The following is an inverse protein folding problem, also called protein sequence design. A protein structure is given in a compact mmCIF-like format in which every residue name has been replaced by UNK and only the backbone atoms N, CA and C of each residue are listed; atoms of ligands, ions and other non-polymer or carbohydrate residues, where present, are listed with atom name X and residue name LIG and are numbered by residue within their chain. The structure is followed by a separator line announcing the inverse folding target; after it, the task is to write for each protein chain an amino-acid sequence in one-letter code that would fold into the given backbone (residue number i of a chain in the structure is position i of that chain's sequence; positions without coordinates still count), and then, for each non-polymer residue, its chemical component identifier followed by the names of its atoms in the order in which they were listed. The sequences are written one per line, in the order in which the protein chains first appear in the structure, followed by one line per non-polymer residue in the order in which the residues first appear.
data_IF_678254821890
#
_entry.id   IF_678254821890
#
_cell.length_a   1.000
_cell.length_b   1.000
_cell.length_c   1.000
_cell.angle_alpha   90.00
_cell.angle_beta   90.00
_cell.angle_gamma   90.00
#
_symmetry.space_group_name_H-M   'P 1'
#
loop_
_entity.id
_entity.type
_entity.pdbx_description
1 polymer ?
#
# COMPACT_ATOMS: atom_id res chain seq x y z
N UNK A 1 16.90 -9.91 2.95
CA UNK A 1 17.01 -10.09 4.02
C UNK A 1 15.35 -9.22 4.56
N UNK A 2 15.19 -9.81 5.49
CA UNK A 2 13.57 -9.49 6.12
C UNK A 2 13.63 -7.49 6.28
N UNK A 3 12.71 -6.95 6.12
CA UNK A 3 12.68 -5.89 6.22
C UNK A 3 12.74 -5.69 7.47
N UNK A 4 12.86 -4.20 8.26
CA UNK A 4 12.49 -4.22 9.91
C UNK A 4 11.16 -4.18 9.67
N UNK A 5 9.68 -4.11 10.76
CA UNK A 5 8.85 -3.89 10.77
C UNK A 5 8.39 -3.55 12.23
N UNK A 6 7.39 -1.98 11.87
CA UNK A 6 7.06 -2.14 13.09
C UNK A 6 5.75 -2.86 13.69
N UNK A 7 5.96 -2.78 14.94
CA UNK A 7 5.37 -3.98 16.20
C UNK A 7 4.15 -3.70 15.74
N UNK A 8 3.64 -2.49 15.75
CA UNK A 8 2.23 -2.05 15.52
C UNK A 8 2.23 -1.04 14.13
N UNK A 9 0.52 -1.21 13.82
CA UNK A 9 0.39 -0.17 12.38
C UNK A 9 -1.10 0.05 12.92
N UNK A 10 -0.98 1.70 13.12
CA UNK A 10 -2.98 2.05 13.28
C UNK A 10 -3.41 1.32 12.52
N UNK A 11 -4.52 1.00 12.88
CA UNK A 11 -6.06 0.61 11.77
C UNK A 11 -6.43 1.84 11.12
N UNK A 12 -6.64 2.11 9.86
CA UNK A 12 -7.15 3.21 9.15
C UNK A 12 -5.76 3.79 8.46
N UNK A 13 -4.59 3.64 9.00
CA UNK A 13 -3.03 4.29 8.24
C UNK A 13 -3.21 4.00 6.94
N UNK A 14 -3.18 5.24 5.81
CA UNK A 14 -2.80 4.85 4.84
C UNK A 14 -1.42 5.12 4.43
N UNK A 15 -0.69 3.27 3.61
CA UNK A 15 0.38 2.86 3.71
C UNK A 15 0.64 2.73 1.90
N UNK A 16 1.64 2.98 1.72
CA UNK A 16 2.44 2.01 0.52
C UNK A 16 3.32 0.59 1.06
N UNK A 17 3.25 -0.19 0.10
CA UNK A 17 3.69 -1.46 1.05
C UNK A 17 3.82 -2.12 -0.58
N UNK A 18 5.71 -2.84 -0.42
CA UNK A 18 6.21 -3.20 -1.64
C UNK A 18 6.03 -4.24 -0.73
N UNK A 19 5.84 -5.56 -2.18
CA UNK A 19 5.95 -6.48 -2.02
C UNK A 19 6.96 -6.93 -3.26
N UNK A 20 7.71 -8.66 -2.64
CA UNK A 20 8.57 -8.71 -3.57
C UNK A 20 7.53 -9.67 -4.20
N UNK A 21 7.99 -10.27 -5.73
CA UNK A 21 6.99 -11.11 -6.53
C UNK A 21 8.04 -12.49 -6.65
N UNK A 22 9.37 -12.62 -6.66
CA UNK A 22 10.49 -13.43 -6.95
C UNK A 22 10.89 -13.03 -8.20
N UNK A 23 11.96 -13.89 -8.96
CA UNK A 23 12.47 -13.35 -9.74
C UNK A 23 11.74 -13.59 -10.98
N UNK A 24 11.82 -13.06 -11.80
CA UNK A 24 10.86 -13.27 -13.13
C UNK A 24 11.54 -14.45 -13.75
N UNK A 25 10.40 -15.50 -14.41
CA UNK A 25 11.06 -16.23 -15.45
C UNK A 25 11.52 -16.14 -16.19
N UNK A 26 11.66 -14.52 -16.95
CA UNK A 26 12.33 -14.77 -18.56
C UNK A 26 13.58 -14.01 -18.09
N UNK A 27 14.11 -13.02 -17.34
CA UNK A 27 15.20 -12.47 -17.03
C UNK A 27 15.85 -12.76 -15.56
N UNK A 28 15.06 -13.35 -14.79
CA UNK A 28 15.97 -13.53 -13.41
C UNK A 28 15.97 -12.17 -12.76
N UNK A 29 15.39 -11.36 -13.23
CA UNK A 29 15.38 -10.11 -12.22
C UNK A 29 14.24 -9.99 -11.65
N UNK A 30 14.55 -9.06 -10.72
CA UNK A 30 13.56 -9.38 -8.66
C UNK A 30 12.74 -8.53 -9.72
N UNK A 31 11.18 -8.87 -9.06
CA UNK A 31 9.88 -8.34 -9.52
C UNK A 31 9.23 -8.03 -8.35
N UNK A 32 8.62 -6.83 -7.73
CA UNK A 32 7.83 -5.89 -6.81
C UNK A 32 6.19 -5.56 -7.21
N UNK A 33 5.80 -5.40 -6.66
CA UNK A 33 4.26 -4.46 -6.41
C UNK A 33 4.23 -3.79 -5.21
N UNK A 34 3.47 -2.61 -5.58
CA UNK A 34 3.24 -1.43 -4.43
C UNK A 34 1.67 -1.79 -4.25
N UNK A 35 1.64 -1.84 -3.24
CA UNK A 35 -0.07 -2.03 -2.76
C UNK A 35 -0.39 -0.51 -1.92
N UNK A 36 -1.41 0.34 -2.38
CA UNK A 36 -1.79 1.53 -1.38
C UNK A 36 -3.16 1.05 -1.42
N UNK A 37 -3.25 1.76 0.51
CA UNK A 37 -4.78 1.64 0.79
C UNK A 37 -4.62 1.81 2.55
N UNK A 38 -5.80 1.29 2.57
CA UNK A 38 -5.69 1.41 4.51
C UNK A 38 -5.82 0.48 4.81
N UNK A 39 -5.07 0.52 6.35
CA UNK A 39 -4.42 -0.82 7.16
C UNK A 39 -6.27 -1.17 7.84
N UNK A 40 -6.33 -2.67 7.36
CA UNK A 40 -7.46 -2.89 8.10
C UNK A 40 -6.93 -3.31 9.72
N UNK A 41 -6.40 -4.36 9.65
CA UNK A 41 -5.48 -5.12 10.57
C UNK A 41 -3.82 -5.44 10.33
N UNK A 42 -3.10 -5.28 11.55
CA UNK A 42 -1.30 -5.86 11.12
C UNK A 42 -1.31 -6.65 12.96
N UNK A 43 -0.67 -7.65 12.10
CA UNK A 43 -0.47 -8.57 13.66
C UNK A 43 1.09 -9.18 13.89
N UNK A 44 1.74 -8.51 13.47
CA UNK A 44 3.18 -8.47 12.93
C UNK A 44 3.33 -9.52 12.02
N UNK A 45 2.64 -10.11 11.52
CA UNK A 45 2.98 -11.53 10.25
C UNK A 45 2.29 -11.21 9.08
N UNK A 46 1.30 -10.41 9.43
CA UNK A 46 0.18 -10.58 8.07
C UNK A 46 -0.81 -8.85 8.46
N UNK A 47 -0.62 -8.30 6.88
CA UNK A 47 -0.97 -7.07 6.63
C UNK A 47 -2.40 -7.28 6.01
N UNK A 48 -3.16 -6.92 6.73
CA UNK A 48 -5.11 -6.97 5.61
C UNK A 48 -4.93 -5.45 5.48
N UNK A 49 -5.28 -5.37 4.22
CA UNK A 49 -5.14 -3.82 3.82
C UNK A 49 -6.57 -3.58 2.77
N UNK A 50 -7.27 -2.67 3.27
CA UNK A 50 -8.41 -2.29 1.92
C UNK A 50 -7.56 -1.33 0.83
N UNK A 51 -7.00 -1.81 -0.56
CA UNK A 51 -6.36 -1.25 -1.78
C UNK A 51 -7.40 -0.19 -2.14
N UNK A 52 -6.52 1.24 -2.89
CA UNK A 52 -7.08 1.51 -3.33
C UNK A 52 -7.70 1.31 -4.73
N UNK A 53 -8.76 2.16 -5.63
CA UNK A 53 -9.07 1.58 -6.56
C UNK A 53 -8.00 2.41 -7.55
N UNK A 54 -8.09 1.49 -8.68
CA UNK A 54 -7.07 2.40 -9.36
C UNK A 54 -7.40 3.44 -9.78
N UNK A 55 -6.47 4.51 -10.34
CA UNK A 55 -7.16 5.88 -10.87
C UNK A 55 -7.75 6.04 -11.98
N UNK A 56 -7.70 5.21 -12.91
CA UNK A 56 -8.24 4.95 -14.11
C UNK A 56 -9.53 4.58 -14.18
N UNK A 57 -9.71 3.77 -12.85
CA UNK A 57 -11.45 3.02 -12.76
C UNK A 57 -11.06 1.65 -13.42
N UNK A 58 -10.15 1.15 -13.49
CA UNK A 58 -9.80 -0.29 -14.45
C UNK A 58 -9.84 -1.44 -13.27
N UNK A 59 -9.64 -0.65 -12.09
CA UNK A 59 -10.03 -1.86 -11.17
C UNK A 59 -10.57 -1.17 -9.69
N UNK A 60 -11.68 -1.94 -9.25
CA UNK A 60 -11.89 -1.49 -7.86
C UNK A 60 -11.45 -1.59 -6.64
N UNK A 61 -11.97 -1.18 -5.55
CA UNK A 61 -10.81 -1.34 -4.32
C UNK A 61 -11.23 -2.54 -3.67
N UNK A 62 -10.10 -3.39 -3.75
CA UNK A 62 -10.51 -4.25 -2.69
C UNK A 62 -9.34 -4.41 -1.39
N UNK A 63 -9.67 -5.67 -0.66
CA UNK A 63 -9.62 -5.69 0.09
C UNK A 63 -8.27 -6.88 -0.05
N UNK A 64 -6.94 -6.61 0.60
CA UNK A 64 -5.56 -7.87 0.14
C UNK A 64 -5.07 -8.27 1.28
N UNK A 65 -4.22 -9.49 1.71
CA UNK A 65 -4.02 -9.63 2.45
C UNK A 65 -2.38 -9.99 2.10
N UNK A 66 -1.58 -9.17 3.10
CA UNK A 66 -0.19 -9.49 2.56
C UNK A 66 0.99 -10.33 3.39
N UNK A 67 1.73 -10.97 3.30
CA UNK A 67 2.78 -11.42 4.46
C UNK A 67 3.79 -10.67 4.81
N UNK A 68 4.34 -10.68 6.02
CA UNK A 68 5.17 -9.82 6.39
C UNK A 68 6.97 -10.07 5.41
N UNK A 69 6.91 -11.71 5.35
CA UNK A 69 8.10 -11.92 5.11
C UNK A 69 8.24 -11.35 3.20
N UNK A 70 7.27 -11.23 2.68
CA UNK A 70 7.33 -10.84 1.39
C UNK A 70 7.90 -9.12 1.02
N UNK A 71 7.23 -8.73 2.14
CA UNK A 71 7.22 -6.98 1.97
C UNK A 71 8.91 -6.36 2.63
N UNK A 72 9.31 -5.85 1.21
CA UNK A 72 10.05 -5.08 1.44
C UNK A 72 10.28 -3.64 1.76
N UNK A 73 9.17 -3.17 1.66
CA UNK A 73 9.38 -1.96 1.54
C UNK A 73 7.68 -1.58 2.41
N UNK A 74 7.62 -0.36 3.70
CA UNK A 74 6.41 -0.22 3.67
C UNK A 74 6.81 1.14 4.21
N UNK A 75 5.74 2.37 4.02
CA UNK A 75 6.04 3.68 4.35
C UNK A 75 4.56 4.19 4.56
N UNK A 76 4.23 5.48 4.95
CA UNK A 76 3.19 5.91 5.78
C UNK A 76 2.86 6.85 4.52
N UNK A 77 1.68 7.10 3.74
CA UNK A 77 1.38 8.46 2.96
C UNK A 77 -0.08 9.04 2.82
N UNK A 78 0.22 10.12 2.61
CA UNK A 78 -1.05 11.32 3.17
C UNK A 78 -2.14 10.44 2.53
N UNK A 79 -3.44 11.11 2.85
CA UNK A 79 -4.77 10.73 2.80
C UNK A 79 -4.87 11.38 1.47
N UNK A 80 -5.26 10.82 0.44
CA UNK A 80 -5.54 11.53 -0.71
C UNK A 80 -6.68 12.50 -0.95
N UNK A 81 -6.51 13.58 -0.68
CA UNK A 81 -7.84 15.03 -0.68
C UNK A 81 -8.90 14.56 -1.90
N UNK A 82 -9.99 14.45 -1.18
CA UNK A 82 -10.99 14.85 -2.56
C UNK A 82 -10.70 15.58 -3.66
N UNK A 83 -11.30 15.25 -4.67
CA UNK A 83 -10.60 16.00 -5.90
C UNK A 83 -11.19 16.98 -5.73
N UNK A 84 -12.40 17.32 -4.81
CA UNK A 84 -12.76 19.06 -5.01
C UNK A 84 -11.70 19.97 -4.85
N UNK A 85 -12.40 20.88 -5.91
CA UNK A 85 -11.14 21.99 -5.57
C UNK A 85 -10.95 22.78 -4.55
N UNK A 86 -9.40 23.13 -3.98
CA UNK A 86 -9.57 23.49 -2.60
C UNK A 86 -10.16 24.99 -2.85
N UNK A 87 -11.31 24.93 -1.90
CA UNK A 87 -11.91 26.23 -1.22
C UNK A 87 -10.71 27.46 -2.12
N UNK A 88 -11.23 27.84 -2.81
CA UNK A 88 -10.48 28.96 -3.05
C UNK A 88 -9.73 29.93 -2.36
N UNK A 89 -9.73 29.74 -2.08
CA UNK A 89 -9.16 29.86 -1.58
C UNK A 89 -7.84 30.17 -1.62
N UNK A 90 -8.10 30.20 -2.41
CA UNK A 90 -7.21 30.30 -2.83
C UNK A 90 -7.54 30.82 -3.74
N UNK A 91 -7.70 31.13 -3.52
CA UNK A 91 -7.97 31.41 -3.98
C UNK A 91 -8.18 32.28 -4.31
N UNK A 92 -8.20 32.33 -4.65
CA UNK A 92 -8.41 32.54 -5.16
C UNK A 92 -8.22 33.68 -5.63
#
# INVERSE_FOLDING_TARGET
MAMRLPATIPAGARLVVRIALGPDREDGRPKFRDYVGHVVDWNGRRLILDRDPAANGSRPGERVTLQAEDMVALKPVPERRSPRPDPPNFSR
#
